data_IF_019725550737
#
_entry.id   IF_019725550737
#
_cell.length_a   1.000
_cell.length_b   1.000
_cell.length_c   1.000
_cell.angle_alpha   90.00
_cell.angle_beta   90.00
_cell.angle_gamma   90.00
#
_symmetry.space_group_name_H-M   'P 1'
#
loop_
_entity.id
_entity.type
_entity.pdbx_description
1 polymer ?
#
# COMPACT_ATOMS: atom_id res chain seq x y z
N UNK A 1 20.21 -4.70 19.39
CA UNK A 1 20.99 -4.03 17.79
C UNK A 1 20.59 -5.03 17.01
N UNK A 2 20.02 -6.55 17.32
CA UNK A 2 20.09 -7.65 16.48
C UNK A 2 19.36 -7.72 15.21
N UNK A 3 18.32 -7.05 15.58
CA UNK A 3 17.50 -6.46 14.18
C UNK A 3 18.23 -5.79 12.85
N UNK A 4 18.95 -4.33 13.84
CA UNK A 4 19.73 -3.49 12.55
C UNK A 4 20.70 -4.62 11.91
N UNK A 5 21.18 -5.34 12.78
CA UNK A 5 22.53 -5.92 12.34
C UNK A 5 22.53 -7.32 11.36
N UNK A 6 21.34 -7.95 11.50
CA UNK A 6 21.38 -9.32 11.04
C UNK A 6 20.31 -9.73 10.32
N UNK A 7 19.39 -8.46 10.18
CA UNK A 7 17.97 -8.32 9.18
C UNK A 7 18.13 -7.45 8.40
N UNK A 8 17.46 -7.82 7.19
CA UNK A 8 18.07 -7.10 5.83
C UNK A 8 16.68 -5.78 5.89
N UNK A 9 15.66 -5.54 6.99
CA UNK A 9 15.15 -4.52 7.12
C UNK A 9 14.77 -4.02 8.69
N UNK A 10 15.02 -2.72 9.22
CA UNK A 10 15.32 -2.77 10.25
C UNK A 10 14.42 -1.70 10.64
N UNK A 11 14.00 -0.87 11.98
CA UNK A 11 13.23 0.22 13.01
C UNK A 11 13.67 1.65 11.63
N UNK A 12 14.92 1.56 11.66
CA UNK A 12 14.83 3.03 10.69
C UNK A 12 14.47 3.05 9.41
N UNK A 13 13.95 2.05 8.92
CA UNK A 13 13.63 2.02 7.32
C UNK A 13 12.02 1.80 7.64
N UNK A 14 11.49 1.64 8.77
CA UNK A 14 9.89 2.11 9.11
C UNK A 14 10.07 3.28 9.68
N UNK A 15 10.94 3.70 10.38
CA UNK A 15 10.69 5.46 10.74
C UNK A 15 11.01 6.50 9.51
N UNK A 16 11.75 5.87 8.65
CA UNK A 16 11.82 6.96 6.81
C UNK A 16 10.51 6.46 6.44
N UNK A 17 9.66 5.14 6.34
CA UNK A 17 8.77 5.27 5.48
C UNK A 17 7.10 6.32 6.36
N UNK A 18 7.75 6.13 7.67
CA UNK A 18 6.47 7.32 8.37
C UNK A 18 6.50 8.52 8.07
N UNK A 19 8.30 8.96 8.19
CA UNK A 19 8.11 9.84 7.32
C UNK A 19 7.84 10.32 5.84
N UNK A 20 8.08 9.53 4.68
CA UNK A 20 7.67 9.37 3.42
C UNK A 20 5.92 9.65 3.42
N UNK A 21 5.48 8.88 4.26
CA UNK A 21 3.77 9.17 4.39
C UNK A 21 3.52 10.02 5.06
N UNK A 22 3.70 10.57 5.80
CA UNK A 22 3.21 11.90 6.59
C UNK A 22 2.38 13.07 5.62
N UNK A 23 1.34 12.95 5.75
CA UNK A 23 0.39 13.97 5.72
C UNK A 23 -0.27 13.51 4.13
N UNK A 24 0.01 12.18 3.50
CA UNK A 24 -0.68 11.86 2.86
C UNK A 24 -0.93 10.19 2.93
N UNK A 25 -0.80 9.77 3.91
CA UNK A 25 -1.31 8.43 4.36
C UNK A 25 -1.70 8.45 5.65
N UNK A 26 -2.87 7.98 6.12
CA UNK A 26 -3.00 8.55 7.32
C UNK A 26 -3.48 7.23 7.76
N UNK A 27 -3.35 7.42 9.47
CA UNK A 27 -3.83 6.24 10.46
C UNK A 27 -5.10 5.86 10.87
N UNK A 28 -5.08 4.32 10.28
CA UNK A 28 -6.41 3.53 10.09
C UNK A 28 -7.01 3.70 11.88
N UNK A 29 -8.10 3.18 11.53
CA UNK A 29 -8.97 3.12 13.30
C UNK A 29 -8.25 1.48 14.03
N UNK A 30 -8.30 1.98 15.11
CA UNK A 30 -8.11 0.47 15.75
C UNK A 30 -8.89 0.11 16.90
N UNK A 31 -10.58 -0.02 16.99
CA UNK A 31 -11.81 -0.04 18.51
C UNK A 31 -11.25 -1.31 18.78
N UNK A 32 -11.58 -1.70 19.76
CA UNK A 32 -11.57 -2.61 20.89
C UNK A 32 -13.13 -3.59 20.09
N UNK A 33 -13.00 -4.69 20.12
CA UNK A 33 -14.25 -5.18 19.28
C UNK A 33 -14.63 -6.01 20.38
N UNK A 34 -16.39 -6.29 21.00
CA UNK A 34 -16.56 -6.70 21.90
C UNK A 34 -16.88 -8.31 21.94
N UNK A 35 -17.43 -8.11 20.52
CA UNK A 35 -17.75 -9.69 20.16
C UNK A 35 -16.16 -10.78 20.12
N UNK A 36 -15.20 -10.25 19.38
CA UNK A 36 -14.15 -11.20 19.68
C UNK A 36 -13.15 -10.73 21.11
N UNK A 37 -13.47 -9.75 21.97
CA UNK A 37 -13.40 -9.94 23.11
C UNK A 37 -13.43 -11.03 24.58
N UNK A 38 -14.64 -10.89 23.91
CA UNK A 38 -16.00 -11.73 24.80
C UNK A 38 -15.50 -13.51 24.67
N UNK A 39 -15.69 -13.72 23.25
CA UNK A 39 -15.08 -14.93 22.58
C UNK A 39 -13.78 -15.51 22.83
N UNK A 40 -12.73 -14.73 22.96
CA UNK A 40 -11.37 -15.13 23.28
C UNK A 40 -10.77 -14.89 24.63
N UNK A 41 -11.98 -14.16 25.54
CA UNK A 41 -11.72 -13.95 26.80
C UNK A 41 -10.68 -13.30 27.09
N UNK A 42 -9.93 -12.16 26.62
CA UNK A 42 -9.11 -11.33 26.12
C UNK A 42 -9.57 -9.93 25.65
N UNK A 43 -8.96 -8.86 25.48
CA UNK A 43 -8.89 -7.37 24.80
C UNK A 43 -8.42 -7.68 23.28
N UNK A 44 -9.22 -7.83 22.70
CA UNK A 44 -9.35 -7.54 20.71
C UNK A 44 -9.72 -6.50 20.43
N UNK A 45 -8.14 -6.03 19.46
CA UNK A 45 -9.09 -4.47 18.77
C UNK A 45 -8.54 -4.96 17.40
N UNK A 46 -9.63 -4.60 16.68
CA UNK A 46 -9.29 -4.47 15.09
C UNK A 46 -8.81 -3.52 14.15
N UNK A 47 -7.60 -3.67 13.29
CA UNK A 47 -6.72 -3.19 12.90
C UNK A 47 -7.70 -2.84 11.45
N UNK A 48 -8.25 -1.73 10.91
CA UNK A 48 -9.23 -1.38 9.60
C UNK A 48 -8.22 -0.99 8.93
N UNK A 49 -7.13 -2.03 8.16
CA UNK A 49 -6.69 -1.34 6.61
C UNK A 49 -7.51 -1.50 5.72
N UNK A 50 -8.30 -2.61 6.24
CA UNK A 50 -9.70 -1.98 4.98
C UNK A 50 -10.47 -0.74 5.06
N UNK A 51 -9.81 0.31 5.48
CA UNK A 51 -10.72 0.98 5.32
C UNK A 51 -9.40 2.22 4.91
N UNK A 52 -7.96 1.87 4.50
CA UNK A 52 -7.15 2.70 4.28
C UNK A 52 -7.53 3.00 2.52
N UNK A 53 -6.38 3.61 2.06
CA UNK A 53 -6.84 4.38 0.53
C UNK A 53 -6.60 3.25 -0.33
N UNK A 54 -7.60 2.71 -1.19
CA UNK A 54 -7.51 1.17 -2.48
C UNK A 54 -8.19 0.31 -1.62
N UNK A 55 -8.41 0.84 -0.37
CA UNK A 55 -9.19 -0.35 0.28
C UNK A 55 -8.20 -1.97 1.29
N UNK A 56 -7.28 -1.23 1.34
CA UNK A 56 -5.98 -1.64 1.46
C UNK A 56 -4.58 -1.57 2.17
N UNK A 57 -3.95 -2.29 3.30
CA UNK A 57 -2.77 -1.53 3.58
C UNK A 57 -1.67 -1.41 1.91
N UNK A 58 -1.97 -2.15 1.03
CA UNK A 58 -1.24 -2.13 -0.09
C UNK A 58 0.15 -0.47 -0.43
N UNK A 59 -1.35 0.44 -0.32
CA UNK A 59 -0.91 1.14 -0.70
C UNK A 59 0.45 2.13 0.35
N UNK A 60 0.17 1.59 1.62
CA UNK A 60 1.60 1.79 2.19
C UNK A 60 3.02 1.58 1.67
N UNK A 61 3.30 0.75 1.30
CA UNK A 61 4.16 -0.18 0.55
C UNK A 61 4.57 0.33 -0.64
N UNK A 62 3.49 0.51 -1.48
CA UNK A 62 3.69 0.97 -2.78
C UNK A 62 4.18 2.18 -2.78
N UNK A 63 3.49 3.29 -2.01
CA UNK A 63 4.14 5.04 -1.53
C UNK A 63 5.37 4.91 -1.39
N UNK A 64 5.34 4.31 -0.32
CA UNK A 64 7.10 4.39 0.61
C UNK A 64 8.12 4.02 -0.71
N UNK A 65 7.75 2.47 -1.43
CA UNK A 65 8.57 2.39 -2.09
C UNK A 65 8.68 3.27 -3.68
N UNK A 66 7.91 4.13 -4.35
CA UNK A 66 8.03 5.01 -5.25
C UNK A 66 8.31 6.28 -5.04
N UNK A 67 7.48 6.86 -3.89
CA UNK A 67 8.11 7.64 -2.83
C UNK A 67 9.84 8.09 -2.69
N UNK A 68 10.38 6.86 -2.54
CA UNK A 68 11.80 6.33 -2.09
C UNK A 68 12.80 6.72 -3.38
N UNK A 69 12.27 6.27 -4.68
CA UNK A 69 12.61 6.73 -6.27
C UNK A 69 13.54 8.18 -6.04
N UNK A 70 14.67 8.18 -6.68
CA UNK A 70 15.36 9.26 -7.44
C UNK A 70 14.49 10.12 -8.36
N UNK A 71 14.61 11.31 -8.53
CA UNK A 71 13.84 11.51 -9.65
C UNK A 71 14.26 11.15 -11.20
N UNK A 72 15.49 10.85 -10.99
CA UNK A 72 15.91 10.04 -12.46
C UNK A 72 15.40 8.66 -12.69
N UNK A 73 15.17 8.09 -11.39
CA UNK A 73 14.30 6.67 -11.33
C UNK A 73 13.04 6.52 -11.87
N UNK A 74 11.82 7.49 -11.66
CA UNK A 74 10.74 8.26 -11.22
C UNK A 74 10.50 8.29 -12.69
N UNK A 75 11.25 8.86 -13.80
CA UNK A 75 10.95 9.40 -15.06
C UNK A 75 11.18 8.42 -15.76
N UNK A 76 11.71 6.92 -15.61
CA UNK A 76 12.07 5.96 -15.93
C UNK A 76 10.68 4.99 -15.88
N UNK A 77 9.51 5.53 -15.55
CA UNK A 77 8.39 4.84 -15.10
C UNK A 77 8.17 3.30 -14.23
N UNK A 78 7.55 3.23 -13.68
CA UNK A 78 7.22 1.39 -12.83
C UNK A 78 6.16 0.41 -13.92
N UNK A 79 6.41 -0.28 -13.20
CA UNK A 79 5.96 -1.71 -13.99
C UNK A 79 4.98 -2.66 -12.64
N UNK A 80 4.27 -3.00 -12.58
CA UNK A 80 3.67 -4.24 -11.27
C UNK A 80 2.67 -5.07 -11.88
N UNK A 81 2.25 -6.20 -11.81
CA UNK A 81 1.29 -7.23 -12.22
C UNK A 81 1.00 -7.62 -10.49
N UNK A 82 -0.83 -7.89 -10.91
CA UNK A 82 -1.50 -8.03 -9.70
C UNK A 82 -3.03 -8.04 -10.22
N UNK A 83 -4.03 -9.16 -9.69
CA UNK A 83 -5.44 -8.79 -10.33
C UNK A 83 -6.03 -8.18 -9.18
N UNK A 84 -5.42 -7.03 -8.28
CA UNK A 84 -6.03 -6.63 -7.17
C UNK A 84 -5.21 -5.53 -6.60
N UNK A 85 -5.06 -5.72 -5.13
CA UNK A 85 -5.18 -4.68 -4.22
C UNK A 85 -3.47 -4.15 -4.23
N UNK A 86 -2.80 -4.65 -4.67
CA UNK A 86 -1.33 -4.26 -5.46
C UNK A 86 -1.51 -3.54 -6.54
N UNK A 87 -2.07 -3.82 -7.55
CA UNK A 87 -2.30 -3.18 -8.55
C UNK A 87 -2.76 -1.64 -8.31
N UNK A 88 -3.90 -1.45 -7.95
CA UNK A 88 -5.00 -0.43 -6.75
C UNK A 88 -4.04 0.35 -6.09
N UNK A 89 -2.83 -0.59 -5.17
CA UNK A 89 -2.06 0.10 -4.49
C UNK A 89 -0.84 1.03 -5.34
N UNK A 90 -0.78 0.24 -6.86
CA UNK A 90 0.76 0.58 -6.87
C UNK A 90 -0.14 2.30 -8.61
N UNK A 91 -1.43 1.73 -8.86
CA UNK A 91 -1.87 2.71 -9.57
C UNK A 91 -1.96 4.27 -8.67
N UNK A 92 -2.72 4.40 -7.67
CA UNK A 92 -2.89 4.99 -7.11
C UNK A 92 -1.63 6.17 -6.40
N UNK A 93 -0.19 5.04 -6.17
CA UNK A 93 1.06 6.00 -5.66
C UNK A 93 1.04 6.56 -6.82
N UNK A 94 1.32 6.20 -7.98
CA UNK A 94 1.89 6.31 -9.35
C UNK A 94 0.87 8.18 -9.03
N UNK A 95 -0.32 7.80 -9.08
CA UNK A 95 -1.10 9.33 -9.57
C UNK A 95 -0.80 10.38 -8.76
N UNK A 96 -0.85 10.06 -7.14
CA UNK A 96 -0.17 10.77 -6.33
C UNK A 96 1.31 11.25 -6.41
N UNK A 97 2.31 11.05 -6.91
CA UNK A 97 3.54 11.16 -7.04
C UNK A 97 3.94 11.78 -8.87
N UNK A 98 2.57 11.28 -9.61
CA UNK A 98 3.36 11.90 -10.82
C UNK A 98 3.87 10.91 -11.77
N UNK A 99 4.32 9.92 -11.19
CA UNK A 99 4.78 8.71 -12.09
C UNK A 99 4.28 8.15 -13.00
N UNK A 100 4.84 7.93 -14.29
CA UNK A 100 4.32 6.88 -15.05
C UNK A 100 4.22 5.48 -14.28
N UNK A 101 2.76 4.98 -14.88
CA UNK A 101 2.99 3.34 -14.56
C UNK A 101 1.92 2.40 -15.03
N UNK A 102 2.45 1.12 -15.23
CA UNK A 102 1.96 0.02 -16.19
C UNK A 102 1.28 -0.48 -15.06
N UNK A 103 0.58 -1.64 -15.15
CA UNK A 103 0.12 -2.59 -14.30
C UNK A 103 -0.62 -3.57 -15.20
N UNK A 104 0.13 -5.01 -15.31
CA UNK A 104 -0.41 -6.07 -15.91
C UNK A 104 -1.34 -6.69 -15.31
N UNK A 105 -2.83 -6.92 -15.17
CA UNK A 105 -3.71 -7.73 -14.44
C UNK A 105 -4.11 -8.84 -15.74
N UNK A 106 -4.70 -10.47 -15.40
CA UNK A 106 -4.78 -11.12 -15.73
C UNK A 106 -6.27 -11.10 -16.75
N UNK A 107 -6.56 -11.56 -17.57
CA UNK A 107 -7.90 -12.04 -17.97
C UNK A 107 -8.54 -12.75 -16.89
N UNK A 108 -9.57 -11.78 -17.17
CA UNK A 108 -10.28 -12.72 -15.97
C UNK A 108 -10.20 -12.00 -14.52
N UNK A 109 -9.33 -10.99 -14.05
CA UNK A 109 -9.57 -10.41 -12.91
C UNK A 109 -10.88 -9.58 -12.71
N UNK A 110 -11.42 -9.65 -11.41
CA UNK A 110 -13.15 -9.03 -10.99
C UNK A 110 -12.94 -7.83 -11.73
N UNK A 111 -13.92 -7.87 -12.71
CA UNK A 111 -14.15 -6.56 -13.41
C UNK A 111 -14.10 -4.82 -12.81
N UNK A 112 -14.19 -5.31 -11.70
CA UNK A 112 -14.44 -3.99 -10.16
C UNK A 112 -13.08 -3.66 -9.96
N UNK A 113 -11.94 -4.61 -9.62
CA UNK A 113 -10.62 -4.61 -9.57
C UNK A 113 -10.01 -3.60 -10.97
N UNK A 114 -10.29 -4.26 -12.00
CA UNK A 114 -9.35 -3.26 -12.97
C UNK A 114 -9.92 -2.28 -13.41
N UNK A 115 -11.27 -2.05 -13.43
CA UNK A 115 -11.55 -0.97 -13.01
C UNK A 115 -11.23 0.28 -12.28
N UNK A 116 -11.77 -0.25 -11.17
CA UNK A 116 -10.63 0.68 -9.94
C UNK A 116 -9.23 0.61 -10.56
N UNK A 117 -8.30 0.19 -10.76
CA UNK A 117 -7.41 0.40 -11.13
C UNK A 117 -6.54 1.11 -12.14
N UNK A 118 -7.70 1.35 -13.78
CA UNK A 118 -7.71 2.35 -14.71
C UNK A 118 -8.13 3.39 -14.16
N UNK A 119 -9.24 4.10 -12.85
CA UNK A 119 -9.35 4.93 -12.10
C UNK A 119 -8.40 5.89 -11.70
N UNK A 120 -7.46 5.34 -11.18
CA UNK A 120 -6.30 6.09 -10.88
C UNK A 120 -5.69 7.04 -11.47
N UNK A 121 -4.56 6.10 -12.20
CA UNK A 121 -3.67 6.89 -13.39
C UNK A 121 -2.90 6.06 -14.41
N UNK A 122 -2.26 4.62 -13.49
CA UNK A 122 -1.43 3.37 -14.49
C UNK A 122 -2.50 2.77 -15.49
N UNK A 123 -1.78 2.18 -16.42
CA UNK A 123 -1.82 1.68 -17.88
C UNK A 123 -1.99 0.60 -17.52
N UNK A 124 -3.32 -0.42 -17.82
CA UNK A 124 -3.58 -1.98 -17.28
C UNK A 124 -3.55 -2.39 -18.37
N UNK A 125 -2.83 -3.19 -18.53
CA UNK A 125 -2.58 -4.43 -19.79
C UNK A 125 -2.80 -6.02 -19.19
#
# INVERSE_FOLDING_TARGET
MHITYDLPVAIDDIIEAKQRLAGRIYKTGMPRSNYFSERCKGEIFLKFENMQRTGSFKIRGAFNKLSSLTDAEKRKGVVACSAGNHAQGVSLSCAMLGIDGKVVMPKGAPKSKVAATCDYSAEVV
#
